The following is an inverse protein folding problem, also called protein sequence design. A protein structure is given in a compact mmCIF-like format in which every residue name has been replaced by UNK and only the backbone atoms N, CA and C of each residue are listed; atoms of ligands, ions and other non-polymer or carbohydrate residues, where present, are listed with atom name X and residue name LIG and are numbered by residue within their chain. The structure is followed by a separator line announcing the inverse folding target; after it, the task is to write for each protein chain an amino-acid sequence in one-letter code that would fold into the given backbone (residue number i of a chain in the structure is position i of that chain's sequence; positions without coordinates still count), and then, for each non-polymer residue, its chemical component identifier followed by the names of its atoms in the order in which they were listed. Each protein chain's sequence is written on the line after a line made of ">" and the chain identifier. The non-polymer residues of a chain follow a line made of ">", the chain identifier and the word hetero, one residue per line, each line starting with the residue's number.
data_IF_191494006514
#
_entry.id   IF_191494006514
#
_cell.length_a   1.000
_cell.length_b   1.000
_cell.length_c   1.000
_cell.angle_alpha   90.00
_cell.angle_beta   90.00
_cell.angle_gamma   90.00
#
_symmetry.space_group_name_H-M   'P 1'
#
loop_
_entity.id
_entity.type
_entity.pdbx_description
1 polymer ?
#
# COMPACT_ATOMS: atom_id res chain seq x y z
N UNK A 1 32.38 31.88 -25.88
CA UNK A 1 32.80 31.01 -26.83
C UNK A 1 34.50 31.56 -27.61
N UNK A 2 33.72 32.94 -27.73
CA UNK A 2 35.15 33.25 -28.19
C UNK A 2 36.74 32.79 -27.36
N UNK A 3 36.38 32.45 -25.88
CA UNK A 3 37.79 32.13 -25.27
C UNK A 3 38.25 31.02 -25.89
N UNK A 4 37.19 29.81 -26.20
CA UNK A 4 37.73 28.48 -26.06
C UNK A 4 38.47 28.74 -27.87
N UNK A 5 38.07 29.38 -29.00
CA UNK A 5 39.39 29.87 -29.62
C UNK A 5 40.86 29.93 -29.63
N UNK A 6 40.99 30.12 -28.85
CA UNK A 6 42.24 31.27 -28.31
C UNK A 6 42.96 29.73 -26.86
N UNK A 7 42.66 28.87 -26.95
CA UNK A 7 43.28 27.53 -26.30
C UNK A 7 44.49 26.82 -26.93
N UNK A 8 44.82 27.13 -27.82
CA UNK A 8 46.31 26.42 -28.20
C UNK A 8 47.19 27.18 -28.50
N UNK A 9 47.16 28.46 -27.98
CA UNK A 9 48.56 29.26 -28.06
C UNK A 9 48.94 29.81 -26.97
N UNK A 10 48.20 29.56 -25.64
CA UNK A 10 48.59 29.75 -24.55
C UNK A 10 49.53 28.52 -23.41
N UNK A 11 50.27 29.23 -22.59
CA UNK A 11 51.22 28.05 -21.70
C UNK A 11 50.04 27.33 -20.70
N UNK A 12 50.74 26.33 -20.51
CA UNK A 12 49.87 25.30 -19.51
C UNK A 12 49.20 25.78 -18.21
N UNK A 13 49.63 27.03 -17.36
CA UNK A 13 49.28 27.60 -16.73
C UNK A 13 48.29 28.44 -16.71
N UNK A 14 47.87 29.26 -18.02
CA UNK A 14 46.91 30.13 -18.23
C UNK A 14 45.77 29.32 -19.00
N UNK A 15 45.94 27.99 -19.58
CA UNK A 15 44.35 27.11 -19.86
C UNK A 15 44.16 26.50 -18.50
N UNK A 16 44.86 26.43 -17.79
CA UNK A 16 44.26 25.78 -16.60
C UNK A 16 43.56 26.78 -15.61
N UNK A 17 44.07 28.43 -15.54
CA UNK A 17 43.42 28.81 -15.03
C UNK A 17 42.11 29.84 -15.45
N UNK A 18 41.64 29.43 -16.93
CA UNK A 18 40.79 29.70 -17.77
C UNK A 18 39.77 29.08 -17.83
N UNK A 19 40.32 27.69 -17.36
CA UNK A 19 39.58 26.63 -17.43
C UNK A 19 38.59 26.52 -16.22
N UNK A 20 39.05 26.76 -14.99
CA UNK A 20 38.91 27.07 -13.68
C UNK A 20 37.62 27.86 -13.37
N UNK A 21 37.92 29.10 -14.27
CA UNK A 21 37.31 30.17 -14.09
C UNK A 21 35.36 29.70 -14.61
N UNK A 22 35.76 29.05 -16.00
CA UNK A 22 34.67 28.36 -16.67
C UNK A 22 33.61 27.47 -15.49
N UNK A 23 34.56 26.46 -15.34
CA UNK A 23 34.09 25.71 -13.86
C UNK A 23 33.29 26.43 -13.02
N UNK A 24 33.75 27.55 -12.63
CA UNK A 24 33.76 28.15 -10.90
C UNK A 24 32.17 28.89 -11.42
N UNK A 25 32.27 30.08 -13.16
CA UNK A 25 30.78 30.63 -13.18
C UNK A 25 30.49 29.73 -13.67
N UNK A 26 30.18 28.65 -13.92
CA UNK A 26 28.89 27.12 -14.56
C UNK A 26 28.60 26.72 -12.92
N UNK A 27 29.11 26.47 -12.09
CA UNK A 27 28.87 26.09 -10.52
C UNK A 27 28.12 27.32 -9.88
N UNK A 28 28.46 28.50 -10.33
CA UNK A 28 27.93 29.72 -9.31
C UNK A 28 26.43 30.07 -10.06
N UNK A 29 26.79 29.68 -11.34
CA UNK A 29 24.92 29.67 -11.83
C UNK A 29 24.13 28.89 -11.64
N UNK A 30 24.57 26.97 -11.96
CA UNK A 30 23.90 26.34 -11.48
C UNK A 30 23.58 26.40 -10.08
N UNK A 31 24.20 26.79 -9.06
CA UNK A 31 23.69 27.07 -7.56
C UNK A 31 22.72 28.04 -7.51
N UNK A 32 22.58 28.77 -7.96
CA UNK A 32 22.22 30.49 -7.91
C UNK A 32 20.93 29.91 -8.55
N UNK A 33 20.71 29.22 -9.56
CA UNK A 33 19.01 28.61 -10.21
C UNK A 33 18.50 27.55 -9.28
N UNK A 34 19.17 26.87 -8.46
CA UNK A 34 18.97 25.53 -7.96
C UNK A 34 18.06 26.45 -6.81
N UNK A 35 18.54 27.51 -5.81
CA UNK A 35 18.55 27.98 -4.99
C UNK A 35 16.99 28.82 -5.59
N UNK A 36 17.27 29.09 -6.62
CA UNK A 36 15.47 30.16 -7.03
C UNK A 36 14.46 29.24 -7.22
N UNK A 37 14.89 27.78 -7.58
CA UNK A 37 13.65 26.68 -7.53
C UNK A 37 13.37 26.48 -6.19
N UNK A 38 14.24 26.21 -5.27
CA UNK A 38 14.05 25.94 -3.67
C UNK A 38 13.64 26.84 -3.26
N UNK A 39 13.52 28.50 -3.28
CA UNK A 39 12.56 29.25 -3.02
C UNK A 39 11.36 29.50 -3.44
N UNK A 40 10.87 28.99 -4.71
CA UNK A 40 10.06 28.98 -5.35
C UNK A 40 9.35 27.68 -4.91
N UNK A 41 9.70 26.36 -4.99
CA UNK A 41 8.66 25.62 -4.18
C UNK A 41 8.63 25.95 -2.74
N UNK A 42 9.79 26.22 -1.96
CA UNK A 42 9.47 26.96 -0.41
C UNK A 42 8.24 27.48 -0.10
N UNK A 43 7.83 28.84 -1.35
CA UNK A 43 6.56 29.61 -1.33
C UNK A 43 5.34 28.98 -1.85
N UNK A 44 5.11 28.12 -2.57
CA UNK A 44 4.68 27.21 -2.99
C UNK A 44 3.83 26.53 -1.71
N UNK A 45 4.57 26.01 -1.39
CA UNK A 45 4.50 24.80 0.37
C UNK A 45 3.75 25.74 1.10
N UNK A 46 4.03 26.97 1.15
CA UNK A 46 3.38 27.78 2.52
C UNK A 46 2.35 28.07 2.20
N UNK A 47 2.22 28.82 0.81
CA UNK A 47 1.03 29.39 0.61
C UNK A 47 0.35 28.42 0.51
N UNK A 48 0.38 27.07 0.37
CA UNK A 48 -0.82 25.85 0.11
C UNK A 48 -0.86 25.79 1.51
N UNK A 49 -0.10 25.28 2.40
CA UNK A 49 -0.57 25.19 4.10
C UNK A 49 -0.94 26.05 4.97
N UNK A 50 -0.85 27.40 4.27
CA UNK A 50 -1.80 28.36 5.07
C UNK A 50 -3.40 28.30 4.03
N UNK A 51 -3.34 27.92 3.22
CA UNK A 51 -5.02 27.43 2.59
C UNK A 51 -5.21 26.71 2.96
N UNK A 52 -4.88 25.61 2.89
CA UNK A 52 -5.46 24.43 3.67
C UNK A 52 -5.71 24.39 5.43
N UNK A 53 -5.26 24.95 6.04
CA UNK A 53 -5.75 25.59 7.16
C UNK A 53 -6.73 26.45 7.47
N UNK A 54 -7.26 27.26 6.72
CA UNK A 54 -8.61 28.07 6.38
C UNK A 54 -9.45 27.46 6.43
N UNK A 55 -10.35 27.18 7.85
CA UNK A 55 -11.51 26.48 7.56
C UNK A 55 -12.61 28.27 6.69
N UNK A 56 -13.53 27.00 6.07
CA UNK A 56 -14.46 28.39 4.81
C UNK A 56 -15.53 28.50 5.55
N UNK A 57 -16.46 29.78 5.51
CA UNK A 57 -16.96 30.43 5.98
C UNK A 57 -18.43 29.57 6.17
N UNK A 58 -18.60 28.43 5.75
CA UNK A 58 -19.31 26.90 5.93
C UNK A 58 -19.07 26.34 6.84
N UNK A 59 -17.93 25.92 6.80
CA UNK A 59 -16.92 25.01 7.82
C UNK A 59 -17.37 25.77 9.25
N UNK A 60 -17.21 27.01 9.63
CA UNK A 60 -17.63 27.72 10.68
C UNK A 60 -19.22 27.95 11.41
N UNK A 61 -19.58 27.94 10.42
CA UNK A 61 -21.06 27.95 10.39
C UNK A 61 -21.84 26.57 10.71
N UNK A 62 -21.01 25.22 10.49
CA UNK A 62 -21.28 23.85 10.36
C UNK A 62 -21.27 23.87 11.92
N UNK A 63 -19.91 24.19 12.25
CA UNK A 63 -19.11 23.62 13.70
C UNK A 63 -20.30 24.33 14.71
N UNK A 64 -20.76 25.98 14.72
CA UNK A 64 -21.98 26.47 15.57
C UNK A 64 -22.83 25.96 15.67
N UNK A 65 -23.46 25.11 14.33
CA UNK A 65 -24.33 24.61 14.41
C UNK A 65 -24.27 22.94 15.24
N UNK A 66 -23.54 22.46 14.86
CA UNK A 66 -22.79 21.49 15.67
C UNK A 66 -22.74 21.42 17.23
N UNK A 67 -22.64 22.84 17.76
CA UNK A 67 -22.26 22.70 19.22
C UNK A 67 -23.70 22.74 20.01
N UNK A 68 -24.55 22.86 19.10
CA UNK A 68 -26.43 23.92 19.87
C UNK A 68 -27.28 22.44 20.13
N UNK A 69 -26.71 21.03 19.60
CA UNK A 69 -27.71 20.56 19.55
C UNK A 69 -27.17 18.68 19.58
N UNK A 70 -27.41 17.83 20.79
CA UNK A 70 -26.99 16.80 20.48
C UNK A 70 -27.29 15.49 19.65
N UNK A 71 -28.12 15.75 19.62
CA UNK A 71 -29.39 14.59 18.50
C UNK A 71 -28.33 14.63 17.06
N UNK A 72 -27.80 15.43 16.13
CA UNK A 72 -27.13 16.07 15.28
C UNK A 72 -25.70 15.52 15.30
N UNK A 73 -24.82 15.70 16.50
CA UNK A 73 -23.73 15.02 16.94
C UNK A 73 -23.59 13.75 17.46
N UNK A 74 -24.85 12.97 17.55
CA UNK A 74 -25.28 11.35 17.60
C UNK A 74 -24.99 11.31 16.19
N UNK A 75 -25.95 11.64 15.10
CA UNK A 75 -25.98 11.90 13.73
C UNK A 75 -25.21 11.67 13.18
N UNK A 76 -24.03 13.11 13.18
CA UNK A 76 -22.71 12.79 12.45
C UNK A 76 -21.58 12.17 12.88
N UNK A 77 -21.29 11.52 14.05
CA UNK A 77 -20.59 10.67 14.88
C UNK A 77 -21.19 9.60 13.97
N UNK A 78 -22.25 9.16 13.99
CA UNK A 78 -22.64 7.97 13.76
C UNK A 78 -22.39 7.85 12.08
N UNK A 79 -22.72 8.47 11.54
CA UNK A 79 -22.21 9.05 9.91
C UNK A 79 -21.14 8.95 9.26
N UNK A 80 -20.13 9.48 10.20
CA UNK A 80 -18.59 9.52 10.26
C UNK A 80 -18.01 7.88 10.31
N UNK A 81 -18.76 7.81 11.55
CA UNK A 81 -18.67 5.58 11.60
C UNK A 81 -18.70 4.94 10.78
N UNK A 82 -19.80 5.49 10.15
CA UNK A 82 -20.64 4.79 8.88
C UNK A 82 -19.75 4.62 7.39
N UNK A 83 -19.27 6.09 7.23
CA UNK A 83 -18.33 6.05 5.99
C UNK A 83 -16.96 5.62 6.35
N UNK A 84 -16.52 5.28 7.61
CA UNK A 84 -14.70 5.17 7.83
C UNK A 84 -15.13 3.64 8.07
N UNK A 85 -16.18 3.31 8.00
CA UNK A 85 -16.70 2.05 8.11
C UNK A 85 -16.60 0.84 6.83
N UNK A 86 -17.09 1.79 5.36
CA UNK A 86 -17.58 1.25 4.67
C UNK A 86 -16.14 1.00 3.55
N UNK A 87 -15.06 1.96 3.69
CA UNK A 87 -13.95 1.76 2.82
C UNK A 87 -13.14 0.47 2.59
N UNK A 88 -12.72 -0.05 3.94
CA UNK A 88 -12.11 -1.24 4.22
C UNK A 88 -13.32 -2.67 3.52
N UNK A 89 -14.20 -2.29 4.10
CA UNK A 89 -14.98 -3.55 3.70
C UNK A 89 -15.72 -3.74 2.28
N UNK A 90 -15.99 -2.72 1.30
CA UNK A 90 -15.98 -2.86 -0.13
C UNK A 90 -15.04 -3.72 -1.13
N UNK A 91 -13.72 -4.13 -0.28
CA UNK A 91 -12.42 -4.31 -0.79
C UNK A 91 -12.58 -6.14 -0.59
N UNK A 92 -13.22 -6.65 0.50
CA UNK A 92 -13.02 -7.42 1.37
C UNK A 92 -14.65 -8.33 0.28
N UNK A 93 -15.59 -7.95 -0.56
CA UNK A 93 -16.34 -8.32 -1.74
C UNK A 93 -15.79 -9.37 -2.77
N UNK A 94 -14.13 -9.21 -2.77
CA UNK A 94 -13.50 -9.69 -4.01
C UNK A 94 -12.56 -10.79 -3.23
N UNK A 95 -12.53 -11.28 -1.86
CA UNK A 95 -11.77 -11.96 -1.52
C UNK A 95 -12.18 -13.29 -1.96
N UNK A 96 -10.99 -14.17 -1.97
CA UNK A 96 -11.10 -15.76 -2.03
C UNK A 96 -10.56 -16.52 -1.19
N UNK A 97 -10.73 -15.75 -0.35
CA UNK A 97 -10.03 -16.65 1.13
C UNK A 97 -10.37 -15.54 2.11
N UNK A 98 -10.93 -15.89 3.18
CA UNK A 98 -10.44 -14.78 4.81
C UNK A 98 -9.59 -16.17 6.18
N UNK A 99 -8.73 -15.33 6.46
CA UNK A 99 -8.27 -15.91 7.48
C UNK A 99 -8.42 -15.09 9.01
N UNK A 100 -8.72 -15.63 9.76
CA UNK A 100 -9.15 -15.29 11.12
C UNK A 100 -8.50 -16.01 11.98
N UNK A 101 -8.04 -14.67 13.14
CA UNK A 101 -6.88 -15.07 14.24
C UNK A 101 -8.02 -14.82 15.45
N UNK A 102 -7.43 -15.31 16.47
CA UNK A 102 -8.21 -14.98 17.76
C UNK A 102 -8.03 -13.83 18.43
N UNK A 103 -8.78 -13.36 18.89
CA UNK A 103 -8.55 -11.62 19.03
C UNK A 103 -9.29 -10.80 18.25
N UNK A 104 -10.50 -11.37 17.16
CA UNK A 104 -10.96 -10.97 16.41
C UNK A 104 -9.92 -10.41 15.33
N UNK A 105 -9.25 -11.14 14.50
CA UNK A 105 -8.44 -10.16 13.44
C UNK A 105 -8.71 -11.08 12.87
N UNK A 106 -8.92 -10.31 11.07
CA UNK A 106 -9.40 -10.77 9.62
C UNK A 106 -8.23 -10.30 8.40
N UNK A 107 -7.81 -11.07 7.94
CA UNK A 107 -7.22 -10.67 6.48
C UNK A 107 -7.87 -11.62 5.73
N UNK A 108 -8.06 -10.53 4.62
CA UNK A 108 -9.43 -10.88 3.04
C UNK A 108 -7.99 -10.80 2.22
N UNK A 109 -7.96 -12.33 1.51
CA UNK A 109 -6.88 -12.49 0.68
C UNK A 109 -7.85 -12.55 -0.92
N UNK A 110 -7.15 -11.89 -1.94
CA UNK A 110 -7.84 -12.23 -3.35
C UNK A 110 -6.55 -13.02 -3.83
N UNK A 111 -6.66 -14.08 -4.65
CA UNK A 111 -5.98 -14.65 -5.58
C UNK A 111 -6.75 -14.92 -7.01
N UNK A 112 -5.83 -14.66 -7.80
CA UNK A 112 -6.37 -15.39 -9.02
C UNK A 112 -5.04 -15.73 -10.21
N UNK A 113 -4.98 -17.62 -10.34
CA UNK A 113 -4.01 -18.44 -10.82
C UNK A 113 -3.58 -17.60 -11.76
N UNK A 114 -4.73 -17.46 -13.23
CA UNK A 114 -4.43 -17.10 -14.60
C UNK A 114 -3.56 -15.56 -14.09
N UNK A 115 -3.72 -14.84 -13.68
CA UNK A 115 -2.89 -13.45 -13.35
C UNK A 115 -1.88 -13.02 -12.27
N UNK A 116 -1.86 -13.84 -11.11
CA UNK A 116 -1.60 -13.15 -10.18
C UNK A 116 -0.35 -14.19 -9.53
N UNK A 117 0.93 -13.94 -9.46
CA UNK A 117 2.21 -14.47 -8.79
C UNK A 117 1.88 -14.81 -7.57
N UNK A 118 1.29 -14.19 -6.49
CA UNK A 118 1.02 -14.38 -5.45
C UNK A 118 -0.39 -13.89 -4.68
N UNK A 119 -1.30 -14.42 -3.79
CA UNK A 119 -2.37 -13.42 -3.19
C UNK A 119 -2.38 -12.40 -2.52
N UNK A 120 -2.93 -11.67 -3.24
CA UNK A 120 -2.73 -9.84 -2.48
C UNK A 120 -3.78 -9.81 -1.12
N UNK A 121 -3.48 -8.97 -0.25
CA UNK A 121 -4.66 -8.64 0.65
C UNK A 121 -5.32 -7.62 0.30
N UNK A 122 -6.68 -7.62 0.19
CA UNK A 122 -7.74 -6.97 0.15
C UNK A 122 -8.27 -6.23 1.08
N UNK A 123 -8.40 -7.02 2.36
CA UNK A 123 -8.85 -5.58 3.38
C UNK A 123 -8.38 -6.71 4.87
N UNK A 124 -7.72 -6.27 5.27
CA UNK A 124 -7.48 -6.45 6.71
C UNK A 124 -8.11 -5.41 8.13
N UNK A 125 -8.28 -6.29 9.38
CA UNK A 125 -9.07 -5.49 10.28
C UNK A 125 -9.10 -6.46 11.65
N UNK A 126 -9.20 -5.51 12.77
CA UNK A 126 -9.22 -5.82 13.99
C UNK A 126 -10.82 -5.92 14.79
N UNK A 127 -10.91 -6.51 15.69
CA UNK A 127 -12.35 -6.00 16.45
C UNK A 127 -13.50 -5.89 15.23
N UNK A 128 -13.95 -4.65 15.13
CA UNK A 128 -15.45 -4.23 13.97
C UNK A 128 -14.90 -4.49 13.27
N UNK A 129 -13.58 -4.06 12.52
CA UNK A 129 -13.59 -4.09 11.31
C UNK A 129 -13.57 -5.70 10.91
N UNK A 130 -12.66 -6.46 11.46
CA UNK A 130 -12.53 -8.10 11.52
C UNK A 130 -13.92 -8.81 11.14
N UNK A 131 -14.80 -8.32 12.01
CA UNK A 131 -16.51 -8.73 12.11
C UNK A 131 -17.03 -7.96 10.72
N UNK A 132 -16.74 -7.42 10.16
CA UNK A 132 -17.53 -6.95 9.24
C UNK A 132 -16.93 -7.37 7.82
N UNK A 133 -15.36 -7.90 8.03
CA UNK A 133 -15.12 -8.48 6.82
C UNK A 133 -15.26 -9.98 6.80
N UNK A 134 -15.36 -10.74 7.78
CA UNK A 134 -15.94 -12.10 7.75
C UNK A 134 -17.59 -11.78 7.47
N UNK A 135 -18.64 -10.83 7.75
CA UNK A 135 -19.91 -10.99 7.61
C UNK A 135 -20.07 -10.65 6.03
N UNK A 136 -19.16 -9.57 5.27
CA UNK A 136 -18.89 -9.90 3.76
C UNK A 136 -18.71 -10.64 2.97
N UNK A 137 -17.74 -11.39 3.64
CA UNK A 137 -17.03 -12.56 3.37
C UNK A 137 -17.86 -13.83 3.05
N UNK A 138 -18.99 -13.65 4.17
CA UNK A 138 -19.83 -14.92 4.21
C UNK A 138 -21.28 -14.26 2.88
N UNK A 139 -21.53 -12.74 3.20
CA UNK A 139 -22.10 -12.43 1.93
C UNK A 139 -22.20 -12.87 0.54
N UNK A 140 -20.92 -12.79 0.43
CA UNK A 140 -20.10 -13.13 -1.02
C UNK A 140 -19.84 -14.66 -1.30
N UNK A 141 -19.77 -15.68 -0.29
CA UNK A 141 -19.46 -16.85 -0.48
C UNK A 141 -17.86 -16.90 -0.49
N UNK A 142 -17.09 -15.99 0.00
CA UNK A 142 -16.02 -16.44 0.46
C UNK A 142 -15.50 -17.28 1.50
N UNK A 143 -14.60 -18.22 1.62
CA UNK A 143 -14.49 -19.07 2.82
C UNK A 143 -13.78 -18.38 3.65
N UNK A 144 -14.62 -18.41 4.78
CA UNK A 144 -13.70 -18.59 6.22
C UNK A 144 -12.60 -19.48 6.61
N UNK A 145 -11.49 -19.35 7.36
CA UNK A 145 -10.50 -20.18 8.06
C UNK A 145 -9.79 -19.80 9.13
N UNK A 146 -10.57 -20.00 10.37
CA UNK A 146 -9.71 -20.14 11.60
C UNK A 146 -8.40 -20.35 11.61
N UNK A 147 -7.25 -19.88 11.91
CA UNK A 147 -5.94 -20.07 12.01
C UNK A 147 -5.46 -18.80 13.16
N UNK A 148 -4.71 -19.34 14.05
CA UNK A 148 -4.23 -18.27 15.11
C UNK A 148 -2.99 -17.85 14.74
N UNK A 149 -1.78 -18.56 13.98
CA UNK A 149 -0.34 -18.22 13.18
C UNK A 149 -0.73 -17.42 12.32
N UNK A 150 -1.38 -18.39 11.48
CA UNK A 150 -1.16 -17.57 9.95
C UNK A 150 -2.05 -16.29 10.03
N UNK A 151 -2.92 -15.99 10.50
CA UNK A 151 -3.66 -15.31 10.41
C UNK A 151 -2.94 -13.87 11.28
N UNK A 152 -2.37 -14.01 12.80
CA UNK A 152 -1.80 -12.77 13.31
C UNK A 152 -0.44 -12.57 12.69
N UNK A 153 0.40 -13.59 11.78
CA UNK A 153 1.61 -13.59 10.88
C UNK A 153 1.38 -12.43 9.64
N UNK A 154 -0.36 -12.96 9.02
CA UNK A 154 -0.48 -12.13 7.73
C UNK A 154 -0.89 -10.45 8.41
N UNK A 155 -1.62 -10.95 9.35
CA UNK A 155 -2.21 -9.62 9.61
C UNK A 155 -0.93 -7.91 10.12
N UNK A 156 0.42 -8.90 10.85
CA UNK A 156 1.56 -8.19 11.04
C UNK A 156 2.71 -7.94 10.06
N UNK A 157 2.14 -8.65 8.82
CA UNK A 157 3.55 -8.77 7.78
C UNK A 157 2.94 -7.80 6.78
N UNK A 158 1.52 -7.85 6.61
CA UNK A 158 0.52 -7.51 5.19
C UNK A 158 -0.19 -6.15 5.14
N UNK A 159 0.21 -5.49 4.24
CA UNK A 159 -0.41 -4.58 3.83
C UNK A 159 -1.53 -4.22 2.67
N UNK A 160 -2.56 -3.69 3.15
CA UNK A 160 -3.66 -3.94 2.09
C UNK A 160 -3.06 -2.96 0.87
N UNK A 161 -3.56 -4.04 -0.44
CA UNK A 161 -2.95 -3.78 -1.64
C UNK A 161 -1.59 -4.81 -1.77
N UNK A 162 -0.74 -5.07 -1.03
CA UNK A 162 0.30 -5.81 -1.62
C UNK A 162 0.09 -7.32 -1.47
N UNK A 163 1.43 -7.82 -2.41
CA UNK A 163 1.12 -9.26 -2.11
C UNK A 163 1.74 -9.69 -0.70
N UNK A 164 1.04 -10.94 -0.16
CA UNK A 164 1.73 -11.73 1.13
C UNK A 164 2.93 -11.84 1.03
N UNK A 165 4.06 -12.00 2.58
CA UNK A 165 5.15 -12.67 2.24
C UNK A 165 5.80 -13.67 1.70
N UNK A 166 6.24 -14.40 0.95
CA UNK A 166 7.07 -15.68 0.54
C UNK A 166 6.81 -16.62 1.26
N UNK A 167 7.25 -16.25 3.16
CA UNK A 167 7.29 -17.38 3.81
C UNK A 167 6.23 -17.98 4.29
N UNK A 168 4.79 -16.78 3.75
CA UNK A 168 3.41 -18.03 3.96
C UNK A 168 2.48 -18.07 2.73
N UNK A 169 3.63 -18.37 1.69
CA UNK A 169 2.87 -18.39 0.57
C UNK A 169 2.14 -20.48 0.60
N UNK A 170 2.56 -20.87 1.28
CA UNK A 170 2.71 -22.53 1.39
C UNK A 170 1.27 -22.47 2.16
N UNK A 171 1.20 -22.26 3.62
CA UNK A 171 0.44 -22.13 4.35
C UNK A 171 -1.03 -21.38 3.85
N UNK A 172 -0.70 -20.31 3.27
CA UNK A 172 -1.65 -19.47 2.74
C UNK A 172 -2.82 -20.70 1.41
N UNK A 173 -1.45 -21.60 0.31
CA UNK A 173 -2.26 -22.10 -0.89
C UNK A 173 -2.74 -23.29 -0.20
N UNK A 174 -2.05 -24.11 0.96
CA UNK A 174 -3.10 -25.23 1.61
C UNK A 174 -4.28 -24.36 2.17
N UNK A 175 -4.59 -23.77 2.95
CA UNK A 175 -5.84 -23.23 3.15
C UNK A 175 -6.62 -22.85 1.92
N UNK A 176 -6.44 -22.11 0.65
CA UNK A 176 -7.07 -22.17 -0.28
C UNK A 176 -7.19 -23.59 -1.01
N UNK A 177 -6.61 -24.21 -1.38
CA UNK A 177 -6.81 -25.65 -1.70
C UNK A 177 -8.01 -26.11 -0.31
N UNK A 178 -7.51 -26.60 0.47
CA UNK A 178 -8.96 -27.14 1.25
C UNK A 178 -10.09 -26.22 1.17
N UNK A 179 -10.23 -25.00 1.18
CA UNK A 179 -11.02 -24.13 0.78
C UNK A 179 -11.92 -24.42 -0.53
N UNK A 180 -11.19 -24.94 -1.96
CA UNK A 180 -11.83 -25.31 -2.63
C UNK A 180 -12.70 -26.67 -2.42
N UNK A 181 -11.98 -27.16 -1.58
CA UNK A 181 -12.09 -29.27 -1.86
C UNK A 181 -13.62 -28.82 -0.93
N UNK A 182 -13.71 -28.01 -0.63
CA UNK A 182 -15.27 -27.65 0.50
C UNK A 182 -16.11 -27.18 -0.06
N UNK A 183 -16.09 -25.90 -1.11
CA UNK A 183 -17.28 -25.41 -2.07
C UNK A 183 -17.61 -26.83 -2.77
N UNK A 184 -19.22 -26.02 -2.75
CA UNK A 184 -19.84 -27.31 -4.25
C UNK A 184 -19.28 -26.20 -5.34
N UNK A 185 -19.70 -27.23 -6.43
CA UNK A 185 -18.79 -27.49 -7.50
C UNK A 185 -19.92 -26.30 -8.58
N UNK A 186 -20.54 -25.21 -8.18
CA UNK A 186 -21.23 -24.50 -8.87
C UNK A 186 -21.55 -22.97 -8.66
N UNK A 187 -20.34 -22.37 -9.56
CA UNK A 187 -20.04 -20.97 -9.44
C UNK A 187 -19.44 -20.85 -10.75
N UNK A 188 -19.16 -19.44 -11.17
CA UNK A 188 -19.26 -19.66 -12.82
C UNK A 188 -17.70 -18.54 -12.75
N UNK A 189 -17.30 -18.71 -12.12
CA UNK A 189 -15.55 -18.17 -11.82
C UNK A 189 -14.64 -19.68 -11.57
N UNK A 190 -14.36 -20.10 -12.29
CA UNK A 190 -13.84 -21.77 -12.84
C UNK A 190 -12.04 -21.31 -12.36
N UNK A 191 -12.08 -22.18 -10.84
CA UNK A 191 -10.68 -22.34 -10.75
C UNK A 191 -9.99 -23.74 -11.67
N UNK A 192 -9.71 -23.62 -12.95
CA UNK A 192 -9.67 -24.90 -13.70
C UNK A 192 -7.55 -25.37 -13.27
N UNK A 193 -7.54 -26.07 -12.68
CA UNK A 193 -6.34 -26.93 -12.16
C UNK A 193 -5.00 -26.13 -11.45
N UNK A 194 -5.15 -25.86 -10.33
CA UNK A 194 -3.58 -25.97 -9.81
C UNK A 194 -2.69 -27.34 -10.77
N UNK A 195 -1.87 -27.01 -11.62
CA UNK A 195 -0.69 -27.87 -11.77
C UNK A 195 0.01 -28.46 -10.69
N UNK A 196 -0.23 -29.78 -10.46
CA UNK A 196 0.70 -30.36 -9.22
C UNK A 196 1.85 -30.71 -9.73
N UNK A 197 2.67 -30.05 -9.75
CA UNK A 197 4.19 -29.58 -10.17
C UNK A 197 5.14 -28.56 -9.21
N UNK A 198 4.93 -28.86 -8.06
CA UNK A 198 6.33 -28.61 -6.93
C UNK A 198 7.53 -29.25 -6.50
N UNK A 199 7.94 -29.97 -7.96
CA UNK A 199 8.70 -31.01 -7.89
C UNK A 199 9.97 -30.65 -7.28
N UNK A 200 10.00 -31.32 -6.18
CA UNK A 200 11.29 -32.40 -5.67
C UNK A 200 12.58 -31.62 -5.44
N UNK A 201 13.42 -30.57 -4.37
CA UNK A 201 14.72 -30.40 -4.40
C UNK A 201 15.11 -30.11 -3.12
N UNK A 202 15.17 -31.09 -2.35
CA UNK A 202 15.47 -31.17 -1.06
C UNK A 202 16.44 -32.50 -1.15
N UNK A 203 17.89 -32.06 -1.23
CA UNK A 203 18.64 -33.19 -0.86
C UNK A 203 19.54 -32.57 0.67
N UNK A 204 19.07 -32.97 1.43
CA UNK A 204 19.98 -33.18 3.38
C UNK A 204 21.19 -34.08 2.56
N UNK A 205 22.18 -33.85 2.91
CA UNK A 205 23.49 -34.73 3.11
C UNK A 205 23.32 -34.87 4.72
N UNK A 206 22.96 -36.58 4.54
CA UNK A 206 23.30 -36.96 5.67
C UNK A 206 24.52 -37.55 6.35
N UNK A 207 24.61 -37.41 7.11
CA UNK A 207 26.25 -37.60 7.64
C UNK A 207 27.15 -38.83 7.86
N UNK A 208 28.62 -39.56 8.23
CA UNK A 208 28.71 -40.73 8.63
C UNK A 208 29.52 -41.66 7.67
N UNK A 209 30.34 -41.23 7.00
CA UNK A 209 31.42 -42.61 7.59
C UNK A 209 32.65 -42.27 7.69
#
# INVERSE_FOLDING_TARGET
>A
LDELAALPMLDLRDAAGAAAGIVLDAALNATLALIAIAVADYAWQRYSHERSLRMTKQDVRDEAKETDNPELRSRVRARQREIASRRPASDASRATLVIVAPGRMAVALRYDPATMRAPIVVARGQRLAAERIERVAQEHGAPIFEDAELGRALFASSQIGAQIPPQHYTAVAEAMALASVRAPRSGPNRLETVPAAVGTGLQTPASVR
#
